data_IF_650998583067
#
_entry.id   IF_650998583067
#
_cell.length_a   1.000
_cell.length_b   1.000
_cell.length_c   1.000
_cell.angle_alpha   90.00
_cell.angle_beta   90.00
_cell.angle_gamma   90.00
#
_symmetry.space_group_name_H-M   'P 1'
#
loop_
_entity.id
_entity.type
_entity.pdbx_description
1 polymer ?
#
# COMPACT_ATOMS: atom_id res chain seq x y z
N UNK A 1 80.15 15.50 15.68
CA UNK A 1 79.71 14.28 16.58
C UNK A 1 78.93 13.17 15.90
N UNK A 2 79.31 12.00 15.94
CA UNK A 2 78.10 10.57 15.29
C UNK A 2 77.28 10.88 16.99
N UNK A 3 76.34 9.99 16.36
CA UNK A 3 75.45 9.10 16.81
C UNK A 3 73.72 8.61 15.77
N UNK A 4 74.03 7.68 15.71
CA UNK A 4 73.11 6.67 15.24
C UNK A 4 72.49 5.97 16.40
N UNK A 5 70.89 5.98 16.72
CA UNK A 5 70.37 4.99 17.04
C UNK A 5 68.37 4.99 16.24
N UNK A 6 68.10 4.48 15.29
CA UNK A 6 68.05 3.15 15.16
C UNK A 6 66.75 2.50 15.87
N UNK A 7 65.60 2.38 15.06
CA UNK A 7 64.29 1.30 15.45
C UNK A 7 63.26 1.92 16.37
N UNK A 8 62.40 2.38 15.14
CA UNK A 8 61.06 1.32 15.22
C UNK A 8 60.27 1.59 13.99
N UNK A 9 59.91 1.03 12.82
CA UNK A 9 58.75 0.94 11.97
C UNK A 9 57.42 -0.18 12.68
N UNK A 10 56.38 0.41 12.80
CA UNK A 10 55.29 -0.23 13.33
C UNK A 10 54.52 -0.19 12.04
N UNK A 11 54.75 -1.40 11.49
CA UNK A 11 53.68 -1.90 10.26
C UNK A 11 52.52 -2.09 10.88
N UNK A 12 51.36 -1.15 10.69
CA UNK A 12 50.13 -1.23 11.17
C UNK A 12 49.22 -2.12 9.89
N UNK A 13 48.68 -3.40 9.82
CA UNK A 13 48.65 -4.39 9.29
C UNK A 13 47.13 -4.02 9.71
N UNK A 14 46.13 -3.41 8.88
CA UNK A 14 44.87 -2.78 8.77
C UNK A 14 43.90 -3.94 8.03
N UNK A 15 43.64 -5.28 8.59
CA UNK A 15 43.17 -6.14 7.94
C UNK A 15 41.94 -5.93 7.04
N UNK A 16 41.52 -6.48 6.02
CA UNK A 16 40.54 -6.01 5.11
C UNK A 16 39.43 -6.71 5.56
N UNK A 17 38.47 -5.97 6.27
CA UNK A 17 37.21 -6.77 6.82
C UNK A 17 36.19 -6.28 5.80
N UNK A 18 35.97 -7.25 4.36
CA UNK A 18 34.65 -7.28 3.96
C UNK A 18 33.85 -6.57 4.14
N UNK A 19 33.02 -5.13 3.75
CA UNK A 19 32.11 -4.53 4.31
C UNK A 19 30.92 -5.39 3.81
N UNK A 20 30.32 -6.49 4.98
CA UNK A 20 29.08 -6.56 5.25
C UNK A 20 27.93 -5.30 5.09
N UNK A 21 26.81 -5.32 4.13
CA UNK A 21 25.73 -4.06 4.75
C UNK A 21 26.44 -3.33 5.55
N UNK A 22 26.36 -1.81 6.11
CA UNK A 22 26.22 -1.04 7.02
C UNK A 22 24.73 -1.14 7.83
N UNK A 23 24.12 -1.88 8.47
CA UNK A 23 23.31 -1.61 9.36
C UNK A 23 23.07 -0.03 9.39
N UNK A 24 21.95 0.32 8.72
CA UNK A 24 22.21 1.94 9.66
C UNK A 24 20.91 1.95 10.80
N UNK A 25 21.31 2.92 11.95
CA UNK A 25 20.50 2.77 12.71
C UNK A 25 19.24 3.30 12.69
N UNK A 26 18.50 2.54 12.61
CA UNK A 26 16.95 2.78 12.49
C UNK A 26 16.26 3.79 13.84
N UNK A 27 17.05 5.47 13.60
CA UNK A 27 16.52 5.87 14.16
C UNK A 27 16.02 7.27 13.64
N UNK A 28 14.82 6.53 12.95
CA UNK A 28 14.28 7.98 12.44
C UNK A 28 12.18 7.51 12.77
N UNK A 29 11.62 8.23 13.87
CA UNK A 29 10.78 8.24 14.13
C UNK A 29 9.82 9.15 13.23
N UNK A 30 8.96 8.37 12.98
CA UNK A 30 7.74 9.09 12.15
C UNK A 30 7.48 8.96 10.59
N UNK A 31 6.94 9.82 9.66
CA UNK A 31 7.12 9.35 8.17
C UNK A 31 7.95 10.52 7.84
N UNK A 32 8.26 9.67 6.37
CA UNK A 32 9.83 10.82 5.42
C UNK A 32 9.31 10.45 4.09
N UNK A 33 9.29 11.25 3.05
CA UNK A 33 9.23 11.05 1.71
C UNK A 33 10.95 11.15 1.63
N UNK A 34 11.88 9.88 1.19
CA UNK A 34 13.13 10.22 0.54
C UNK A 34 13.18 10.23 -0.90
N UNK A 35 12.48 10.18 -1.55
CA UNK A 35 12.37 10.58 -3.09
C UNK A 35 11.01 10.90 -3.89
N UNK A 36 10.76 11.94 -4.47
CA UNK A 36 9.81 12.51 -5.19
C UNK A 36 9.97 12.80 -6.56
N UNK A 37 9.29 12.19 -7.27
CA UNK A 37 9.57 13.06 -8.96
C UNK A 37 8.66 11.91 -9.44
N UNK A 38 8.55 12.28 -10.97
CA UNK A 38 7.17 11.79 -11.98
C UNK A 38 7.41 10.53 -11.82
N UNK A 39 8.61 9.79 -11.70
CA UNK A 39 8.56 8.25 -12.28
C UNK A 39 9.22 7.62 -10.85
N UNK A 40 9.21 8.34 -9.35
CA UNK A 40 9.79 7.70 -8.29
C UNK A 40 9.00 8.24 -7.07
N UNK A 41 8.83 7.59 -6.45
CA UNK A 41 7.99 7.69 -5.10
C UNK A 41 8.84 6.97 -3.90
N UNK A 42 9.68 7.36 -2.73
CA UNK A 42 10.33 6.38 -2.10
C UNK A 42 10.02 7.60 -0.18
N UNK A 43 9.53 6.57 0.26
CA UNK A 43 8.72 6.94 1.62
C UNK A 43 8.98 6.06 2.63
N UNK A 44 9.73 5.93 3.95
CA UNK A 44 9.60 5.61 4.66
C UNK A 44 8.36 5.86 6.25
N UNK A 45 8.73 5.00 7.12
CA UNK A 45 7.79 5.16 8.37
C UNK A 45 8.41 3.96 9.87
N UNK A 46 9.03 5.07 10.48
CA UNK A 46 9.21 4.41 11.78
C UNK A 46 8.89 4.77 12.78
N UNK A 47 9.07 3.63 13.33
CA UNK A 47 8.13 3.42 14.99
C UNK A 47 8.64 2.31 15.93
N UNK A 48 9.08 2.62 17.17
CA UNK A 48 9.35 1.72 17.97
C UNK A 48 10.68 0.55 17.75
N UNK A 49 11.21 1.00 17.01
CA UNK A 49 12.72 0.58 16.47
C UNK A 49 12.17 -0.41 15.06
N UNK A 50 11.25 -0.19 14.69
CA UNK A 50 10.74 -0.64 13.55
C UNK A 50 10.33 -0.13 12.09
N UNK A 51 10.83 -0.35 10.84
CA UNK A 51 10.57 0.92 9.67
C UNK A 51 10.03 -0.09 8.75
N UNK A 52 9.28 0.48 7.82
CA UNK A 52 8.94 0.29 6.80
C UNK A 52 9.16 1.09 5.85
N UNK A 53 9.93 0.40 4.77
CA UNK A 53 10.21 1.41 3.65
C UNK A 53 9.73 1.25 2.64
N UNK A 54 8.65 2.14 1.72
CA UNK A 54 8.36 1.95 0.60
C UNK A 54 8.55 2.55 -0.48
N UNK A 55 9.04 2.15 -1.90
CA UNK A 55 9.17 2.52 -2.89
C UNK A 55 8.70 2.02 -4.30
N UNK A 56 8.01 3.50 -4.48
CA UNK A 56 7.21 2.68 -6.09
C UNK A 56 8.05 3.44 -7.11
N UNK A 57 7.89 2.80 -8.31
CA UNK A 57 8.99 3.16 -9.54
C UNK A 57 8.21 3.21 -10.75
N UNK A 58 8.14 3.86 -11.75
CA UNK A 58 7.96 3.48 -12.74
C UNK A 58 9.22 3.04 -13.66
N UNK A 59 8.62 1.36 -13.78
CA UNK A 59 10.13 0.98 -14.66
C UNK A 59 10.20 1.20 -16.15
N UNK A 60 9.35 1.06 -16.63
CA UNK A 60 8.92 1.68 -17.92
C UNK A 60 7.70 2.10 -18.14
N UNK A 61 7.47 3.23 -19.56
CA UNK A 61 6.01 3.66 -19.28
C UNK A 61 4.54 2.69 -19.11
N UNK A 62 4.52 3.26 -18.24
CA UNK A 62 2.39 2.07 -17.73
C UNK A 62 3.26 1.02 -16.99
N UNK A 63 4.24 0.76 -16.60
CA UNK A 63 4.88 -0.33 -15.73
C UNK A 63 5.38 0.12 -14.61
N UNK A 64 4.42 -0.39 -13.29
CA UNK A 64 5.02 0.26 -12.29
C UNK A 64 5.10 -1.16 -10.88
N UNK A 65 6.25 -0.77 -10.05
CA UNK A 65 6.66 -1.66 -9.17
C UNK A 65 6.89 -1.10 -7.99
N UNK A 66 6.33 -1.57 -6.89
CA UNK A 66 5.53 -1.05 -5.36
C UNK A 66 6.61 -2.03 -4.72
N UNK A 67 7.16 -1.23 -3.58
CA UNK A 67 7.88 -2.41 -2.88
C UNK A 67 7.65 -1.96 -1.59
N UNK A 68 7.42 -3.07 -0.57
CA UNK A 68 7.19 -2.36 0.62
C UNK A 68 8.62 -3.22 1.55
N UNK A 69 9.69 -2.73 1.93
CA UNK A 69 10.71 -3.33 2.85
C UNK A 69 10.39 -3.35 4.48
N UNK A 70 9.98 -4.17 4.95
CA UNK A 70 10.34 -4.31 6.62
C UNK A 70 11.69 -5.05 7.19
N UNK A 71 12.33 -5.05 6.06
CA UNK A 71 13.98 -5.68 6.53
C UNK A 71 13.31 -7.53 6.42
N UNK A 72 12.40 -8.34 7.20
CA UNK A 72 11.37 -9.74 6.44
C UNK A 72 10.21 -9.42 7.52
N UNK A 73 9.46 -9.48 6.56
CA UNK A 73 9.22 -9.85 5.06
C UNK A 73 9.75 -8.38 3.94
N UNK A 74 9.68 -9.14 2.98
CA UNK A 74 9.81 -7.95 1.78
C UNK A 74 8.25 -8.43 0.61
N UNK A 75 7.30 -7.39 0.39
CA UNK A 75 6.15 -7.16 -0.09
C UNK A 75 6.22 -6.38 -1.08
N UNK A 76 6.28 -6.77 -2.77
CA UNK A 76 6.22 -6.60 -4.02
C UNK A 76 5.20 -6.60 -5.12
N UNK A 77 5.12 -5.83 -5.53
CA UNK A 77 3.98 -5.50 -6.73
C UNK A 77 4.29 -4.67 -8.13
N UNK A 78 3.97 -5.64 -9.11
CA UNK A 78 4.34 -5.51 -10.31
C UNK A 78 3.38 -4.95 -11.10
N UNK A 79 2.82 -3.62 -11.54
CA UNK A 79 1.96 -3.71 -12.23
C UNK A 79 2.05 -2.98 -13.48
N UNK A 80 1.64 -3.62 -14.72
CA UNK A 80 1.69 -3.38 -15.74
C UNK A 80 0.26 -3.21 -16.47
N UNK A 81 -0.04 -1.61 -16.17
CA UNK A 81 -0.98 -0.98 -17.13
C UNK A 81 -1.09 -0.82 -18.46
N UNK A 82 -0.16 -1.26 -19.15
CA UNK A 82 -0.42 -1.52 -20.70
C UNK A 82 -1.36 -3.20 -20.89
N UNK A 83 -0.88 -4.04 -20.39
CA UNK A 83 -1.30 -5.20 -20.44
C UNK A 83 -2.20 -5.58 -19.04
N UNK A 84 -2.36 -4.73 -18.13
CA UNK A 84 -4.04 -4.67 -17.31
C UNK A 84 -3.70 -5.96 -16.55
N UNK A 85 -2.06 -6.24 -16.10
CA UNK A 85 -1.87 -7.19 -15.27
C UNK A 85 -0.94 -6.75 -14.34
N UNK A 86 -1.01 -7.52 -12.91
CA UNK A 86 -0.21 -7.32 -11.77
C UNK A 86 0.13 -8.68 -11.11
N UNK A 87 1.06 -8.62 -10.56
CA UNK A 87 1.54 -9.74 -10.20
C UNK A 87 1.85 -9.44 -8.47
N UNK A 88 1.34 -10.04 -7.33
CA UNK A 88 1.62 -10.01 -5.85
C UNK A 88 2.52 -10.80 -5.65
N UNK A 89 4.24 -10.31 -5.40
CA UNK A 89 5.34 -10.63 -4.89
C UNK A 89 5.42 -10.76 -3.56
N UNK A 90 5.11 -11.42 -2.19
CA UNK A 90 5.67 -11.56 -1.23
C UNK A 90 7.07 -12.36 -0.92
N UNK A 91 7.74 -12.22 -0.54
CA UNK A 91 9.12 -12.78 0.30
C UNK A 91 9.36 -12.77 1.55
N UNK A 92 9.37 -14.18 2.22
CA UNK A 92 9.55 -13.90 3.97
C UNK A 92 9.28 -14.55 4.71
N UNK A 93 9.34 -13.84 6.03
CA UNK A 93 7.99 -14.08 7.18
C UNK A 93 6.41 -13.62 6.94
N UNK A 94 5.48 -14.61 7.32
CA UNK A 94 4.38 -13.33 7.80
C UNK A 94 4.29 -12.38 7.97
N UNK A 95 3.53 -11.54 7.58
CA UNK A 95 2.97 -10.27 7.96
C UNK A 95 2.83 -10.34 9.55
N UNK A 96 3.08 -9.42 10.44
CA UNK A 96 2.64 -9.31 11.85
C UNK A 96 2.06 -7.77 12.48
N UNK A 97 1.40 -7.89 13.68
CA UNK A 97 0.43 -6.74 13.88
C UNK A 97 1.05 -5.42 14.00
N UNK A 98 2.93 -5.96 14.03
CA UNK A 98 3.94 -4.33 13.83
C UNK A 98 3.81 -4.22 12.65
N UNK A 99 3.63 -4.60 11.52
CA UNK A 99 4.10 -4.36 9.97
C UNK A 99 2.88 -3.69 9.78
N UNK A 100 1.41 -4.25 10.26
CA UNK A 100 -0.44 -3.41 10.14
C UNK A 100 -0.04 -2.06 10.76
N UNK A 101 0.68 -1.90 11.57
CA UNK A 101 0.17 -0.18 12.39
C UNK A 101 1.57 0.40 11.76
N UNK A 102 2.91 0.01 11.17
CA UNK A 102 3.60 0.74 10.23
C UNK A 102 2.89 0.98 8.83
N UNK A 103 1.95 0.06 8.34
CA UNK A 103 1.30 0.71 7.01
C UNK A 103 0.42 1.85 7.13
N UNK A 104 -0.50 1.33 8.75
CA UNK A 104 -1.71 2.54 8.48
C UNK A 104 -0.61 3.46 8.41
N UNK A 105 0.04 4.12 9.58
CA UNK A 105 0.89 5.23 9.56
C UNK A 105 1.55 5.47 8.46
N UNK A 106 2.12 4.87 7.42
CA UNK A 106 2.54 5.40 6.31
C UNK A 106 1.82 5.52 4.93
N UNK A 107 0.53 5.31 5.02
CA UNK A 107 -0.80 5.59 4.70
C UNK A 107 -1.41 7.08 4.90
N UNK A 108 -1.43 7.28 6.41
CA UNK A 108 -1.63 8.40 6.47
C UNK A 108 -0.37 9.33 5.90
N UNK A 109 0.54 9.29 6.35
CA UNK A 109 1.96 10.21 5.75
C UNK A 109 2.14 10.17 4.53
N UNK A 110 1.67 9.17 3.49
CA UNK A 110 1.08 9.70 1.87
C UNK A 110 0.24 10.40 1.60
N UNK A 111 -0.97 10.20 2.27
CA UNK A 111 -2.02 11.23 1.86
C UNK A 111 -2.23 12.30 2.29
N UNK A 112 -1.06 12.79 3.26
CA UNK A 112 -0.48 13.84 3.74
C UNK A 112 0.41 14.68 2.48
N UNK A 113 1.25 13.93 2.06
CA UNK A 113 2.33 14.46 1.47
C UNK A 113 1.83 14.48 -0.50
N UNK A 114 0.57 13.56 -0.85
CA UNK A 114 0.69 13.58 -2.37
C UNK A 114 -0.68 14.54 -2.23
N UNK A 115 -0.69 14.78 -3.75
CA UNK A 115 -1.88 16.20 -4.28
C UNK A 115 -2.96 15.02 -4.20
N UNK A 116 -4.38 15.85 -4.28
CA UNK A 116 -5.46 15.04 -3.82
C UNK A 116 -6.05 14.92 -5.74
N UNK A 117 -5.24 15.90 -6.73
CA UNK A 117 -5.35 15.73 -8.12
C UNK A 117 -4.44 15.87 -8.82
N UNK A 118 -4.75 15.13 -10.29
CA UNK A 118 -3.72 15.82 -10.99
C UNK A 118 -2.49 14.65 -10.79
N UNK A 119 -2.32 13.01 -9.99
CA UNK A 119 -1.62 12.25 -9.58
C UNK A 119 -0.84 11.20 -10.72
N UNK A 120 0.65 11.43 -10.68
CA UNK A 120 1.13 10.35 -11.32
C UNK A 120 0.98 9.13 -11.06
N UNK A 121 1.59 8.75 -11.96
CA UNK A 121 1.32 6.75 -12.00
C UNK A 121 1.91 5.85 -10.68
N UNK A 122 3.13 6.64 -10.45
CA UNK A 122 3.71 5.95 -8.72
C UNK A 122 3.20 6.33 -7.72
N UNK A 123 2.38 8.03 -7.65
CA UNK A 123 1.44 8.07 -6.36
C UNK A 123 0.44 7.49 -6.28
N UNK A 124 -0.54 7.09 -7.59
CA UNK A 124 -1.72 6.68 -7.61
C UNK A 124 -1.01 5.32 -6.95
N UNK A 125 0.19 4.14 -8.24
CA UNK A 125 0.28 3.42 -7.22
C UNK A 125 0.72 3.08 -5.91
N UNK A 126 1.28 3.75 -5.82
CA UNK A 126 1.78 3.66 -4.13
C UNK A 126 0.74 4.13 -2.95
N UNK A 127 -0.09 4.49 -3.41
CA UNK A 127 -1.42 4.84 -2.34
C UNK A 127 -2.38 3.93 -2.36
N UNK A 128 -2.85 3.02 -3.70
CA UNK A 128 -3.65 1.99 -3.48
C UNK A 128 -2.97 1.16 -3.21
N UNK A 129 -1.88 0.70 -3.31
CA UNK A 129 -1.70 -0.72 -3.06
C UNK A 129 -1.02 -0.24 -1.51
N UNK A 130 -0.53 0.43 -0.67
CA UNK A 130 -0.27 0.66 0.65
C UNK A 130 -1.50 0.55 1.26
N UNK A 131 -2.72 1.33 0.86
CA UNK A 131 -4.47 0.80 0.84
C UNK A 131 -4.57 -1.02 1.15
N UNK A 132 -4.26 -1.38 -0.05
CA UNK A 132 -4.55 -2.81 -0.02
C UNK A 132 -3.76 -3.18 0.96
N UNK A 133 -2.64 -3.30 1.41
CA UNK A 133 -1.20 -3.58 2.67
C UNK A 133 -1.90 -3.80 3.48
N UNK A 134 -2.72 -2.71 4.25
CA UNK A 134 -3.60 -2.38 5.28
C UNK A 134 -4.68 -3.65 5.64
N UNK A 135 -5.17 -4.33 4.62
CA UNK A 135 -5.93 -5.56 4.89
C UNK A 135 -5.64 -6.82 3.93
N UNK A 136 -4.05 -7.05 4.33
CA UNK A 136 -3.46 -7.95 4.11
C UNK A 136 -3.66 -8.65 5.28
N UNK A 137 -4.29 -9.79 5.17
CA UNK A 137 -4.25 -11.09 6.41
C UNK A 137 -2.56 -11.03 6.93
N UNK A 138 -2.33 -11.19 8.55
CA UNK A 138 -1.76 -10.88 9.68
C UNK A 138 -1.63 -12.55 9.87
N UNK A 139 -0.28 -13.55 10.14
CA UNK A 139 0.32 -14.22 11.08
C UNK A 139 -0.13 -15.89 9.97
N UNK A 140 -0.70 -14.39 8.72
CA UNK A 140 -0.31 -16.10 7.12
C UNK A 140 0.86 -15.85 6.42
N UNK A 141 1.18 -17.02 5.80
CA UNK A 141 2.09 -17.23 4.68
C UNK A 141 1.47 -16.42 3.58
N UNK A 142 1.68 -15.40 3.03
CA UNK A 142 1.43 -14.52 1.66
C UNK A 142 1.82 -15.82 0.77
N UNK A 143 0.91 -15.66 -0.21
CA UNK A 143 1.56 -16.75 -1.69
C UNK A 143 1.65 -15.72 -2.74
N UNK A 144 2.32 -16.16 -3.62
CA UNK A 144 2.27 -15.08 -4.68
C UNK A 144 1.40 -15.53 -5.69
N UNK A 145 0.91 -14.28 -6.55
CA UNK A 145 -0.25 -14.67 -7.74
C UNK A 145 0.09 -13.46 -8.52
N UNK A 146 -1.26 -14.04 -9.76
CA UNK A 146 -1.36 -12.45 -11.07
C UNK A 146 -2.49 -12.41 -10.71
N UNK A 147 -2.99 -11.05 -11.22
CA UNK A 147 -4.40 -10.61 -11.08
C UNK A 147 -4.23 -9.56 -12.36
N UNK A 148 -5.62 -9.79 -13.11
CA UNK A 148 -5.89 -9.20 -14.20
C UNK A 148 -7.08 -8.24 -14.59
N UNK A 149 -7.07 -7.52 -15.17
CA UNK A 149 -8.28 -6.06 -14.94
C UNK A 149 -9.57 -6.60 -16.33
N UNK A 150 -8.86 -7.61 -17.16
CA UNK A 150 -10.19 -8.40 -17.84
C UNK A 150 -10.79 -9.20 -17.08
N UNK A 151 -11.02 -9.19 -15.68
CA UNK A 151 -11.85 -10.13 -15.02
C UNK A 151 -13.01 -9.05 -14.03
N UNK A 152 -13.45 -8.81 -14.13
CA UNK A 152 -14.69 -8.69 -13.66
C UNK A 152 -14.87 -7.84 -12.42
N UNK A 153 -14.65 -6.43 -12.99
CA UNK A 153 -14.78 -5.22 -12.30
C UNK A 153 -16.70 -5.06 -12.52
N UNK A 154 -17.43 -5.94 -12.03
CA UNK A 154 -18.83 -5.81 -11.57
C UNK A 154 -19.21 -4.93 -10.57
N UNK A 155 -19.17 -3.90 -11.22
CA UNK A 155 -19.56 -2.27 -10.72
C UNK A 155 -20.42 -2.63 -9.77
N UNK A 156 -20.93 -2.19 -8.50
CA UNK A 156 -22.19 -2.11 -7.90
C UNK A 156 -22.54 -0.69 -7.68
N UNK A 157 -24.15 -0.14 -7.92
CA UNK A 157 -24.49 1.19 -7.62
C UNK A 157 -23.56 1.89 -6.54
N UNK A 158 -23.70 3.27 -6.87
CA UNK A 158 -23.13 4.18 -5.28
C UNK A 158 -24.67 4.27 -5.12
N UNK A 159 -25.60 4.17 -4.88
CA UNK A 159 -27.42 4.41 -4.54
C UNK A 159 -27.24 3.85 -3.28
N UNK A 160 -27.93 4.57 -2.76
CA UNK A 160 -28.28 4.19 -1.19
C UNK A 160 -29.58 3.18 -1.20
N UNK A 161 -29.65 1.78 -1.47
CA UNK A 161 -30.50 0.83 -1.48
C UNK A 161 -29.66 -0.58 -1.13
N UNK A 162 -30.27 -1.57 -1.15
CA UNK A 162 -30.20 -3.19 -1.11
C UNK A 162 -29.78 -3.33 -2.46
N UNK A 163 -28.56 -3.65 -2.06
CA UNK A 163 -27.87 -4.74 -3.59
C UNK A 163 -27.35 -6.05 -3.10
N UNK A 164 -27.32 -6.88 -4.06
CA UNK A 164 -27.15 -7.83 -4.15
C UNK A 164 -25.58 -8.25 -5.09
N UNK A 165 -24.73 -9.05 -3.87
CA UNK A 165 -23.25 -8.89 -4.02
C UNK A 165 -22.81 -10.28 -4.54
N UNK A 166 -23.95 -11.29 -4.26
CA UNK A 166 -23.14 -12.71 -4.95
C UNK A 166 -23.53 -13.96 -3.99
N UNK A 167 -23.65 -14.94 -3.80
CA UNK A 167 -23.79 -15.95 -2.88
C UNK A 167 -25.25 -15.90 -1.87
N UNK A 168 -26.53 -15.09 -2.47
CA UNK A 168 -27.30 -14.93 -1.39
C UNK A 168 -27.00 -13.60 -0.69
N UNK A 169 -26.09 -12.93 -0.20
CA UNK A 169 -25.93 -11.72 0.24
C UNK A 169 -26.56 -10.51 -0.15
N UNK A 170 -26.82 -9.74 -0.07
CA UNK A 170 -27.13 -8.45 -0.13
C UNK A 170 -26.38 -7.59 0.85
N UNK A 171 -26.48 -5.88 0.56
CA UNK A 171 -25.52 -4.81 1.45
C UNK A 171 -26.41 -3.72 1.11
N UNK A 172 -26.16 -2.83 2.27
CA UNK A 172 -26.93 -1.71 1.84
C UNK A 172 -25.86 -0.73 2.20
N UNK A 173 -25.49 -0.18 1.30
CA UNK A 173 -24.75 1.33 1.03
C UNK A 173 -24.59 1.91 0.08
N UNK A 174 -24.41 2.68 -0.13
CA UNK A 174 -24.23 3.90 -0.54
C UNK A 174 -23.34 5.77 -0.80
N UNK A 175 -22.96 6.76 -1.28
CA UNK A 175 -22.38 7.90 -1.53
C UNK A 175 -23.14 8.58 0.03
N UNK A 176 -23.53 8.37 0.93
CA UNK A 176 -24.69 9.01 2.00
C UNK A 176 -24.25 8.54 3.38
N UNK A 177 -24.04 9.73 4.44
CA UNK A 177 -23.67 9.37 5.62
C UNK A 177 -25.08 8.77 6.06
N UNK A 178 -26.46 8.94 5.78
CA UNK A 178 -27.39 8.34 6.38
C UNK A 178 -28.04 7.21 5.42
N UNK A 179 -26.64 6.45 4.73
CA UNK A 179 -26.85 5.40 4.22
C UNK A 179 -26.01 3.41 5.02
N UNK A 180 -25.87 3.94 6.13
CA UNK A 180 -25.17 2.81 7.07
C UNK A 180 -25.60 1.43 7.04
N UNK A 181 -26.97 1.10 6.61
CA UNK A 181 -26.92 -0.28 6.28
C UNK A 181 -26.81 -0.76 7.61
N UNK A 182 -26.96 -0.31 9.05
CA UNK A 182 -26.93 -0.09 10.01
C UNK A 182 -25.49 0.31 10.54
N UNK A 183 -24.93 -0.18 11.95
CA UNK A 183 -23.72 0.38 12.60
C UNK A 183 -22.59 0.36 11.58
N UNK A 184 -21.93 1.41 10.73
CA UNK A 184 -20.74 0.79 9.99
C UNK A 184 -20.77 0.84 8.66
N UNK A 185 -21.65 -0.21 7.87
CA UNK A 185 -21.58 -0.99 6.59
C UNK A 185 -21.60 -0.15 5.42
N UNK A 186 -21.89 1.32 5.72
CA UNK A 186 -22.15 2.09 4.76
C UNK A 186 -21.04 2.76 3.32
N UNK A 187 -20.02 1.88 3.91
CA UNK A 187 -18.55 1.87 3.02
C UNK A 187 -18.46 0.65 2.68
N UNK A 188 -18.97 -0.68 2.73
CA UNK A 188 -18.80 -1.98 2.60
C UNK A 188 -19.04 -2.12 1.08
N UNK A 189 -17.57 -2.45 0.59
CA UNK A 189 -17.62 -3.02 -0.68
C UNK A 189 -16.88 -1.76 -2.13
N UNK A 190 -16.31 -0.46 -1.26
CA UNK A 190 -14.91 0.40 -1.65
C UNK A 190 -14.14 -0.95 -1.83
N UNK A 191 -12.80 -0.71 -2.35
CA UNK A 191 -11.57 -1.45 -2.33
C UNK A 191 -10.57 -0.79 -1.24
N UNK A 192 -10.51 -1.05 0.23
CA UNK A 192 -10.28 0.21 1.12
C UNK A 192 -11.14 1.17 1.77
N UNK A 193 -9.99 1.41 2.11
CA UNK A 193 -10.74 2.07 4.01
C UNK A 193 -11.98 3.19 3.63
N UNK A 194 -13.28 3.08 3.76
CA UNK A 194 -14.16 3.23 4.25
C UNK A 194 -14.60 5.02 3.08
N UNK A 195 -15.61 5.28 3.13
CA UNK A 195 -16.59 6.34 2.34
C UNK A 195 -16.01 7.08 1.54
N UNK A 196 -15.54 7.21 0.33
CA UNK A 196 -15.00 8.48 0.09
C UNK A 196 -14.15 9.62 0.55
N UNK A 197 -15.03 10.89 1.26
CA UNK A 197 -14.21 12.34 1.42
C UNK A 197 -14.61 11.74 2.95
N UNK A 198 -14.78 11.08 3.66
CA UNK A 198 -14.59 10.84 5.06
C UNK A 198 -14.03 9.48 5.50
N UNK A 199 -13.79 9.04 4.62
CA UNK A 199 -12.39 8.19 5.24
C UNK A 199 -10.67 9.30 5.62
N UNK A 200 -10.73 8.71 6.47
CA UNK A 200 -8.83 9.26 6.80
C UNK A 200 -7.79 8.19 6.68
N UNK A 201 -7.09 8.27 5.91
CA UNK A 201 -7.09 9.82 4.74
C UNK A 201 -8.24 9.50 3.43
N UNK A 202 -8.71 11.00 2.83
CA UNK A 202 -9.78 11.15 2.24
C UNK A 202 -9.49 9.95 0.74
N UNK A 203 -10.42 9.25 0.11
CA UNK A 203 -10.60 8.60 -0.66
C UNK A 203 -8.98 7.57 -1.50
N UNK A 204 -8.34 7.52 0.21
CA UNK A 204 -7.62 6.33 0.30
C UNK A 204 -8.30 4.64 -0.41
N UNK A 205 -8.13 3.94 -1.42
CA UNK A 205 -8.24 3.21 -1.60
C UNK A 205 -9.18 3.08 -3.11
N UNK A 206 -9.43 2.43 -3.79
CA UNK A 206 -10.18 2.18 -5.01
C UNK A 206 -12.04 3.08 -4.48
N UNK A 207 -11.87 4.01 -4.88
CA UNK A 207 -13.03 4.97 -4.94
C UNK A 207 -14.31 4.39 -5.49
N UNK A 208 -14.06 3.36 -6.39
CA UNK A 208 -14.94 2.44 -7.06
C UNK A 208 -15.85 1.34 -6.37
N UNK A 209 -17.04 1.26 -6.38
CA UNK A 209 -17.82 0.05 -5.46
C UNK A 209 -17.76 -1.23 -6.48
N UNK A 210 -16.93 -2.05 -6.42
CA UNK A 210 -17.17 -3.34 -7.04
C UNK A 210 -17.26 -4.90 -6.38
N UNK A 211 -17.86 -5.93 -6.70
CA UNK A 211 -18.81 -6.75 -6.17
C UNK A 211 -17.62 -7.17 -5.63
N UNK A 212 -16.15 -7.65 -5.93
CA UNK A 212 -15.00 -8.21 -5.13
C UNK A 212 -14.59 -7.94 -3.92
N UNK A 213 -14.74 -6.37 -3.92
CA UNK A 213 -14.16 -5.75 -2.64
C UNK A 213 -15.18 -5.72 -1.57
N UNK A 214 -17.04 -6.11 -2.26
CA UNK A 214 -17.59 -6.13 -1.84
C UNK A 214 -18.28 -7.22 -0.99
N UNK A 215 -18.00 -8.77 -1.48
CA UNK A 215 -17.80 -10.20 -1.16
C UNK A 215 -16.55 -9.76 0.28
N UNK A 216 -15.41 -9.43 -0.36
CA UNK A 216 -13.89 -9.18 1.06
C UNK A 216 -14.90 -8.73 2.02
N UNK A 217 -15.52 -7.18 1.89
CA UNK A 217 -15.75 -6.91 3.28
C UNK A 217 -16.67 -7.38 4.11
N UNK A 218 -17.69 -8.51 3.49
CA UNK A 218 -18.13 -8.68 3.96
C UNK A 218 -17.98 -10.26 4.65
N UNK A 219 -16.38 -11.27 4.34
CA UNK A 219 -16.00 -12.09 4.43
C UNK A 219 -16.31 -13.13 3.84
N UNK A 220 -17.12 -12.64 2.20
CA UNK A 220 -17.42 -13.84 1.44
C UNK A 220 -16.28 -14.05 0.27
N UNK A 221 -15.00 -13.31 -0.09
CA UNK A 221 -14.31 -13.38 -0.83
C UNK A 221 -13.18 -13.35 -0.46
N UNK A 222 -11.46 -13.73 -0.89
CA UNK A 222 -10.38 -13.66 -0.58
C UNK A 222 -9.53 -12.25 -1.05
N UNK A 223 -8.70 -12.11 0.41
CA UNK A 223 -7.87 -10.31 -0.24
C UNK A 223 -7.66 -10.51 -1.69
N UNK A 224 -7.27 -11.69 -1.98
CA UNK A 224 -6.31 -11.70 -3.61
C UNK A 224 -7.31 -11.43 -4.79
N UNK A 225 -8.72 -11.33 -4.52
CA UNK A 225 -9.70 -11.43 -5.34
C UNK A 225 -10.17 -9.91 -5.53
N UNK A 226 -9.89 -9.17 -4.34
CA UNK A 226 -10.07 -7.25 -4.33
C UNK A 226 -8.57 -6.56 -5.04
N UNK A 227 -7.59 -7.40 -5.58
CA UNK A 227 -6.20 -6.96 -5.93
C UNK A 227 -6.00 -5.89 -7.04
N UNK A 228 -7.07 -6.76 -8.31
CA UNK A 228 -7.37 -6.07 -9.71
C UNK A 228 -7.72 -4.65 -9.39
N UNK A 229 -8.79 -4.73 -8.44
CA UNK A 229 -9.48 -3.52 -8.04
C UNK A 229 -8.91 -2.70 -7.63
N UNK A 230 -7.71 -3.18 -6.70
CA UNK A 230 -7.05 -2.12 -5.88
C UNK A 230 -6.04 -1.37 -6.77
N UNK A 231 -5.74 -1.99 -8.18
CA UNK A 231 -4.72 -2.05 -9.12
C UNK A 231 -5.28 -0.73 -10.84
N UNK A 232 -6.79 -1.42 -10.54
CA UNK A 232 -6.82 -1.22 -12.06
C UNK A 232 -8.19 -0.39 -12.24
N UNK A 233 -8.97 -0.74 -10.86
CA UNK A 233 -10.72 -0.46 -11.20
C UNK A 233 -10.66 1.59 -11.14
N UNK A 234 -11.33 1.85 -11.95
CA UNK A 234 -11.59 3.39 -12.39
C UNK A 234 -12.55 3.84 -11.52
N UNK A 235 -12.42 4.71 -10.52
CA UNK A 235 -13.22 5.83 -9.96
C UNK A 235 -14.95 5.99 -10.60
N UNK A 236 -15.88 5.21 -10.34
CA UNK A 236 -17.25 5.55 -10.94
C UNK A 236 -17.94 6.27 -9.67
N UNK A 237 -17.67 7.15 -9.06
CA UNK A 237 -18.23 7.55 -7.29
C UNK A 237 -17.57 8.50 -7.57
N UNK A 238 -17.87 9.62 -8.10
CA UNK A 238 -16.90 10.61 -7.38
C UNK A 238 -16.29 11.17 -6.13
N UNK A 239 -14.94 11.35 -5.69
CA UNK A 239 -14.73 12.15 -4.70
C UNK A 239 -15.02 13.46 -4.02
N UNK A 240 -16.36 13.95 -4.98
CA UNK A 240 -16.33 15.39 -4.75
C UNK A 240 -18.15 15.78 -4.46
N UNK A 241 -19.03 14.55 -3.81
CA UNK A 241 -20.16 14.47 -3.92
C UNK A 241 -21.13 13.69 -2.42
N UNK A 242 -19.96 13.53 -1.57
CA UNK A 242 -20.56 13.06 -0.19
C UNK A 242 -20.60 14.09 1.03
N UNK A 243 -21.55 14.92 0.97
CA UNK A 243 -21.59 15.99 2.34
C UNK A 243 -21.02 15.47 3.52
N UNK A 244 -19.93 16.41 4.24
CA UNK A 244 -19.94 16.15 5.49
C UNK A 244 -20.62 16.01 6.25
N UNK A 245 -20.44 14.14 7.12
CA UNK A 245 -21.01 13.58 8.13
C UNK A 245 -20.92 14.85 9.54
N UNK A 246 -21.25 15.88 10.37
CA UNK A 246 -21.09 16.95 10.85
C UNK A 246 -22.53 15.96 11.94
#
# INVERSE_FOLDING_TARGET
MKRLLLCAVSLAVVVGCSGAPREQPIEQEGFKVLQHDATTLEATYGAGGAVVRMLAVETQANVVEVTYDFGDPVVGFHIDFNQGVGQFMPSGSPLDAAHSHLLASLMEGLARALPEEGRTRVEDAAERQTSFMQIVPVGEVLTAYEYVSERGWTHISCSCGRQYIGSGYYRTAGMGCGCTGGSGNGCKGRCGQGCGVTSLPRCVGSTAYTQDCAKHDYGLGSFAAASDDYSFARNNCSCSGVGSCS
#
